data_IF_360160631448
#
_entry.id   IF_360160631448
#
_cell.length_a   1.000
_cell.length_b   1.000
_cell.length_c   1.000
_cell.angle_alpha   90.00
_cell.angle_beta   90.00
_cell.angle_gamma   90.00
#
_symmetry.space_group_name_H-M   'P 1'
#
loop_
_entity.id
_entity.type
_entity.pdbx_description
1 polymer ?
#
# COMPACT_ATOMS: atom_id res chain seq x y z
N UNK A 1 -30.59 4.05 -24.42
CA UNK A 1 -29.41 5.25 -23.70
C UNK A 1 -29.42 4.70 -21.81
N UNK A 2 -28.64 4.10 -21.40
CA UNK A 2 -28.70 3.86 -20.33
C UNK A 2 -27.64 5.03 -19.09
N UNK A 3 -28.28 5.44 -18.53
CA UNK A 3 -27.51 6.42 -17.71
C UNK A 3 -26.75 5.97 -16.16
N UNK A 4 -25.69 4.86 -16.97
CA UNK A 4 -24.26 4.79 -16.15
C UNK A 4 -23.62 5.91 -15.04
N UNK A 5 -24.78 6.32 -13.52
CA UNK A 5 -24.14 6.76 -12.92
C UNK A 5 -24.99 6.40 -11.37
N UNK A 6 -24.24 5.22 -11.42
CA UNK A 6 -24.41 4.51 -10.46
C UNK A 6 -23.85 4.82 -9.55
N UNK A 7 -24.20 5.95 -8.02
CA UNK A 7 -23.83 6.05 -6.96
C UNK A 7 -22.66 5.21 -6.52
N UNK A 8 -21.50 4.66 -6.64
CA UNK A 8 -20.63 3.70 -5.57
C UNK A 8 -21.35 3.68 -4.68
N UNK A 9 -21.54 2.68 -4.42
CA UNK A 9 -22.10 1.89 -3.08
C UNK A 9 -20.98 1.62 -2.35
N UNK A 10 -20.96 3.02 -1.02
CA UNK A 10 -19.94 2.68 -0.19
C UNK A 10 -20.19 1.90 0.64
N UNK A 11 -18.71 0.83 0.93
CA UNK A 11 -19.46 -0.47 1.49
C UNK A 11 -20.13 0.07 3.04
N UNK A 12 -20.94 -1.02 3.02
CA UNK A 12 -21.95 -0.73 4.75
C UNK A 12 -21.54 -1.40 5.95
N UNK A 13 -20.13 -1.39 5.51
CA UNK A 13 -19.46 -2.06 6.86
C UNK A 13 -19.50 -0.72 7.87
N UNK A 14 -19.57 -0.93 9.18
CA UNK A 14 -19.89 0.10 9.99
C UNK A 14 -18.75 1.22 10.40
N UNK A 15 -17.71 1.28 9.37
CA UNK A 15 -16.39 1.92 9.82
C UNK A 15 -15.94 3.13 8.68
N UNK A 16 -16.91 4.04 8.65
CA UNK A 16 -16.82 5.20 8.10
C UNK A 16 -15.40 5.75 7.72
N UNK A 17 -14.75 5.53 9.07
CA UNK A 17 -13.14 6.27 8.98
C UNK A 17 -12.40 5.14 8.52
N UNK A 18 -12.75 3.99 8.27
CA UNK A 18 -11.44 2.62 8.15
C UNK A 18 -10.21 3.33 6.91
N UNK A 19 -11.12 3.87 5.98
CA UNK A 19 -9.99 3.79 4.88
C UNK A 19 -8.88 5.43 5.15
N UNK A 20 -9.64 6.09 6.41
CA UNK A 20 -8.92 7.48 6.46
C UNK A 20 -7.46 6.86 7.40
N UNK A 21 -7.94 6.04 8.51
CA UNK A 21 -7.15 5.51 9.71
C UNK A 21 -6.26 4.89 8.91
N UNK A 22 -6.28 3.88 7.55
CA UNK A 22 -5.67 3.30 7.16
C UNK A 22 -4.40 4.11 6.47
N UNK A 23 -5.13 5.34 6.34
CA UNK A 23 -3.59 6.36 5.02
C UNK A 23 -3.28 6.96 6.22
N UNK A 24 -3.78 7.58 7.68
CA UNK A 24 -3.17 7.72 8.21
C UNK A 24 -1.74 6.63 8.70
N UNK A 25 -2.49 5.39 9.04
CA UNK A 25 -1.49 4.77 9.48
C UNK A 25 -0.58 4.57 8.72
N UNK A 26 -0.32 4.20 7.23
CA UNK A 26 0.77 4.15 6.34
C UNK A 26 1.40 5.67 6.61
N UNK A 27 0.70 6.66 6.56
CA UNK A 27 1.62 8.37 6.81
C UNK A 27 2.86 7.91 7.94
N UNK A 28 1.88 7.69 8.97
CA UNK A 28 2.66 7.52 10.22
C UNK A 28 4.47 6.21 9.93
N UNK A 29 3.48 5.32 9.13
CA UNK A 29 5.04 4.11 8.95
C UNK A 29 5.71 4.64 7.91
N UNK A 30 5.38 5.46 6.58
CA UNK A 30 6.12 5.75 6.33
C UNK A 30 7.41 7.26 6.76
N UNK A 31 6.18 8.29 7.11
CA UNK A 31 7.12 9.29 7.98
C UNK A 31 8.35 8.62 9.20
N UNK A 32 8.15 7.26 9.45
CA UNK A 32 8.70 6.96 10.58
C UNK A 32 10.44 6.23 9.76
N UNK A 33 9.87 5.28 8.53
CA UNK A 33 10.72 4.65 8.04
C UNK A 33 11.97 5.94 7.61
N UNK A 34 11.19 6.48 6.33
CA UNK A 34 12.25 7.37 6.03
C UNK A 34 13.20 8.38 7.24
N UNK A 35 12.32 9.18 8.49
CA UNK A 35 13.29 8.98 9.42
C UNK A 35 14.19 8.07 10.11
N UNK A 36 14.34 7.21 9.81
CA UNK A 36 14.92 5.90 10.12
C UNK A 36 16.52 5.74 9.11
N UNK A 37 16.06 6.00 7.70
CA UNK A 37 17.01 6.28 6.63
C UNK A 37 17.77 7.39 6.70
N UNK A 38 16.84 8.38 6.78
CA UNK A 38 17.63 9.53 6.69
C UNK A 38 18.96 9.92 8.30
N UNK A 39 18.92 9.39 9.10
CA UNK A 39 19.45 9.27 10.04
C UNK A 39 20.85 8.68 9.71
N UNK A 40 21.07 8.03 8.40
CA UNK A 40 22.33 7.54 8.11
C UNK A 40 22.96 6.56 8.62
N UNK A 41 22.07 5.58 9.60
CA UNK A 41 22.68 4.64 10.53
C UNK A 41 21.58 3.31 9.64
N UNK A 42 20.90 2.93 8.28
CA UNK A 42 20.51 2.11 8.09
C UNK A 42 20.47 2.67 6.37
N UNK A 43 20.71 1.69 5.61
CA UNK A 43 20.24 2.05 4.33
C UNK A 43 19.15 0.97 3.74
N UNK A 44 18.87 0.52 4.33
CA UNK A 44 17.32 -0.69 3.75
C UNK A 44 16.93 -0.50 5.25
N UNK A 45 15.42 -0.92 4.82
CA UNK A 45 14.31 -0.92 5.59
C UNK A 45 12.99 -1.99 5.22
N UNK A 46 13.07 -3.43 5.82
CA UNK A 46 12.53 -4.70 5.26
C UNK A 46 11.11 -4.25 5.81
N UNK A 47 10.16 -3.92 5.01
CA UNK A 47 8.50 -3.83 5.73
C UNK A 47 7.53 -5.07 5.07
N UNK A 48 7.67 -6.06 6.49
CA UNK A 48 7.00 -6.92 6.46
C UNK A 48 5.68 -7.26 6.20
N UNK A 49 4.65 -7.59 5.57
CA UNK A 49 3.14 -7.73 6.28
C UNK A 49 2.11 -7.20 4.98
N UNK A 50 0.92 -7.76 5.70
CA UNK A 50 0.05 -7.55 4.26
C UNK A 50 -0.71 -6.45 4.05
N UNK A 51 -0.97 -5.91 3.07
CA UNK A 51 -1.75 -4.88 2.54
C UNK A 51 -1.06 -3.30 2.55
N UNK A 52 -0.17 -2.77 4.05
CA UNK A 52 0.65 -1.65 4.21
C UNK A 52 1.93 -1.55 3.13
N UNK A 53 2.16 -2.84 2.97
CA UNK A 53 3.34 -3.42 2.07
C UNK A 53 3.17 -3.09 0.44
N UNK A 54 2.07 -3.03 0.52
CA UNK A 54 1.37 -2.81 -1.45
C UNK A 54 2.11 -1.74 -1.38
N UNK A 55 2.21 -1.61 -3.06
CA UNK A 55 2.77 -0.55 -3.52
C UNK A 55 2.00 0.55 -3.60
N UNK A 56 0.80 0.70 -3.46
CA UNK A 56 -0.06 1.69 -3.19
C UNK A 56 -0.52 2.51 -1.92
N UNK A 57 0.39 1.71 -0.79
CA UNK A 57 0.28 2.45 0.73
C UNK A 57 1.30 2.92 0.76
N UNK A 58 2.45 2.50 2.02
CA UNK A 58 3.58 2.74 2.32
C UNK A 58 4.69 3.23 1.23
N UNK A 59 4.79 2.11 0.54
CA UNK A 59 6.01 2.53 -0.85
C UNK A 59 5.09 3.75 -1.67
N UNK A 60 4.14 4.08 -2.05
CA UNK A 60 3.73 4.80 -2.74
C UNK A 60 4.08 6.48 -1.91
N UNK A 61 3.80 6.58 -0.71
CA UNK A 61 4.15 7.36 -0.10
C UNK A 61 5.77 7.85 0.16
N UNK A 62 6.93 6.81 0.30
CA UNK A 62 8.03 7.08 0.55
C UNK A 62 8.51 7.49 -1.12
N UNK A 63 8.23 6.99 -2.01
CA UNK A 63 8.36 7.03 -3.10
C UNK A 63 8.19 8.94 -3.54
N UNK A 64 6.69 9.10 -3.19
CA UNK A 64 6.57 10.46 -3.39
C UNK A 64 6.50 11.76 -3.18
N UNK A 65 7.24 11.46 -1.48
CA UNK A 65 6.91 12.67 -0.53
C UNK A 65 8.38 12.13 0.23
N UNK A 66 9.08 11.46 0.10
CA UNK A 66 10.24 11.12 1.11
C UNK A 66 11.38 10.77 0.10
N UNK A 67 11.45 11.11 -1.34
CA UNK A 67 12.42 10.41 -2.48
C UNK A 67 13.51 8.75 -2.00
N UNK A 68 12.07 8.07 -0.71
CA UNK A 68 12.82 6.70 -0.59
C UNK A 68 12.48 5.89 -2.17
N UNK A 69 12.97 4.67 -2.56
CA UNK A 69 13.18 4.07 -3.08
C UNK A 69 12.68 3.06 -2.80
N UNK A 70 11.57 2.40 -2.97
CA UNK A 70 11.16 1.19 -2.57
C UNK A 70 10.70 0.09 -3.60
N UNK A 71 10.42 -1.31 -3.22
CA UNK A 71 10.79 -2.27 -4.25
C UNK A 71 9.54 -3.34 -3.40
N UNK A 72 8.49 -3.84 -3.84
CA UNK A 72 7.57 -4.88 -3.39
C UNK A 72 7.27 -6.25 -3.68
N UNK A 73 7.76 -6.94 -2.95
CA UNK A 73 7.82 -8.46 -3.18
C UNK A 73 6.45 -8.90 -2.68
N UNK A 74 6.06 -10.02 -2.76
CA UNK A 74 4.48 -10.23 -3.36
C UNK A 74 4.45 -11.98 -3.32
N UNK A 75 3.92 -12.65 -2.39
CA UNK A 75 3.47 -14.11 -2.77
C UNK A 75 2.59 -14.44 -3.50
N UNK A 76 2.42 -15.32 -4.54
CA UNK A 76 1.63 -15.59 -5.49
C UNK A 76 0.55 -15.87 -4.51
N UNK A 77 0.32 -17.06 -3.44
CA UNK A 77 -0.63 -16.93 -2.39
C UNK A 77 -1.19 -15.95 -1.88
N UNK A 78 -0.85 -14.87 -1.66
CA UNK A 78 -1.28 -13.81 -1.18
C UNK A 78 -1.67 -12.70 -2.01
N UNK A 79 -0.96 -12.67 -3.63
CA UNK A 79 -1.08 -12.09 -4.48
C UNK A 79 -3.13 -12.28 -5.29
N UNK A 80 -3.66 -13.74 -4.88
CA UNK A 80 -4.87 -14.57 -5.51
C UNK A 80 -5.58 -14.35 -4.24
N UNK A 81 -5.26 -13.77 -3.24
CA UNK A 81 -6.40 -13.96 -2.02
C UNK A 81 -6.90 -11.97 -1.93
N UNK A 82 -6.04 -10.84 -2.38
CA UNK A 82 -6.24 -9.51 -2.60
C UNK A 82 -7.06 -9.42 -3.92
N UNK A 83 -6.77 -10.33 -5.07
CA UNK A 83 -7.00 -10.51 -5.99
C UNK A 83 -7.37 -11.06 -6.85
N UNK A 84 -8.53 -11.39 -7.53
CA UNK A 84 -8.84 -12.69 -8.55
C UNK A 84 -8.07 -12.65 -9.76
N UNK A 85 -7.29 -11.40 -9.97
CA UNK A 85 -6.18 -11.57 -10.99
C UNK A 85 -5.23 -9.87 -10.93
N UNK A 86 -4.14 -10.59 -10.68
CA UNK A 86 -3.10 -9.75 -9.65
C UNK A 86 -3.00 -8.69 -11.00
N UNK A 87 -2.49 -7.57 -10.59
CA UNK A 87 -1.99 -6.56 -11.64
C UNK A 87 -0.81 -5.58 -10.75
N UNK A 88 -0.14 -5.19 -11.90
CA UNK A 88 1.36 -4.81 -11.75
C UNK A 88 1.08 -2.98 -10.57
N UNK A 89 -0.08 -3.17 -10.24
CA UNK A 89 -0.52 -1.83 -9.40
C UNK A 89 0.06 -2.46 -7.77
N UNK A 90 -0.05 -4.07 -7.48
CA UNK A 90 -0.12 -4.28 -6.08
C UNK A 90 1.40 -4.39 -5.32
N UNK A 91 1.88 -4.75 -6.25
CA UNK A 91 3.72 -5.17 -6.32
C UNK A 91 4.92 -4.96 -7.36
N UNK A 92 5.75 -4.76 -6.90
CA UNK A 92 6.53 -4.96 -8.68
C UNK A 92 7.48 -6.33 -8.49
N UNK A 93 7.53 -7.54 -7.72
CA UNK A 93 7.59 -8.66 -7.86
C UNK A 93 6.60 -9.96 -7.37
N UNK A 94 5.88 -10.88 -8.41
CA UNK A 94 5.34 -11.70 -7.83
C UNK A 94 6.01 -12.82 -7.73
N UNK A 95 6.64 -13.44 -6.49
CA UNK A 95 7.67 -14.69 -6.57
C UNK A 95 6.57 -15.83 -6.31
N UNK A 96 6.89 -17.03 -7.13
CA UNK A 96 6.04 -18.03 -7.50
C UNK A 96 6.96 -19.45 -6.50
#
# INVERSE_FOLDING_TARGET
MINLIEPRIAHVAGMPFLCDAQLLRDTFMAYNIAGILGRGRFTVVALVGSVHALRVAVPRILTRYYDVSSQVFMSRSFAELLYPEPNAGIADYIWY
#
